data_IF_076102359062
#
_entry.id   IF_076102359062
#
_cell.length_a   1.000
_cell.length_b   1.000
_cell.length_c   1.000
_cell.angle_alpha   90.00
_cell.angle_beta   90.00
_cell.angle_gamma   90.00
#
_symmetry.space_group_name_H-M   'P 1'
#
loop_
_entity.id
_entity.type
_entity.pdbx_description
1 polymer ?
#
# COMPACT_ATOMS: atom_id res chain seq x y z
N UNK A 1 -0.55 -12.16 24.42
CA UNK A 1 -0.17 -10.95 24.50
C UNK A 1 0.19 -10.13 23.23
N UNK A 2 -0.81 -9.20 22.82
CA UNK A 2 -0.27 -8.49 21.40
C UNK A 2 0.72 -6.89 22.25
N UNK A 3 1.79 -7.05 21.71
CA UNK A 3 3.00 -6.49 22.55
C UNK A 3 2.72 -4.58 22.23
N UNK A 4 2.07 -4.06 20.82
CA UNK A 4 2.32 -2.83 20.47
C UNK A 4 1.09 -2.62 19.40
N UNK A 5 -0.07 -2.25 19.61
CA UNK A 5 -1.12 -1.55 18.90
C UNK A 5 -1.31 -0.04 19.04
N UNK A 6 -0.35 0.20 18.40
CA UNK A 6 -0.60 1.55 17.90
C UNK A 6 -2.07 2.40 17.43
N UNK A 7 -2.85 3.23 18.04
CA UNK A 7 -3.93 4.23 17.59
C UNK A 7 -3.69 5.55 17.14
N UNK A 8 -3.86 5.61 15.94
CA UNK A 8 -3.50 7.12 15.18
C UNK A 8 -4.87 7.67 15.67
N UNK A 9 -5.08 8.97 16.11
CA UNK A 9 -5.55 9.86 16.17
C UNK A 9 -5.81 10.94 15.49
N UNK A 10 -6.69 11.63 14.77
CA UNK A 10 -6.15 13.21 14.19
C UNK A 10 -6.52 14.11 15.00
N UNK A 11 -5.72 15.11 15.46
CA UNK A 11 -6.51 16.39 16.49
C UNK A 11 -6.64 17.48 15.62
N UNK A 12 -8.25 17.25 15.29
CA UNK A 12 -9.08 18.22 14.60
C UNK A 12 -10.25 17.08 13.93
N UNK A 13 -11.60 18.49 13.71
CA UNK A 13 -12.52 17.86 13.34
C UNK A 13 -13.40 16.87 12.07
N UNK A 14 -12.20 16.58 11.62
CA UNK A 14 -12.35 15.31 10.58
C UNK A 14 -11.02 14.26 11.06
N UNK A 15 -11.84 12.90 11.06
CA UNK A 15 -11.34 11.90 11.28
C UNK A 15 -9.74 11.45 9.94
N UNK A 16 -8.24 10.82 10.69
CA UNK A 16 -7.21 11.02 9.35
C UNK A 16 -8.16 9.48 8.47
N UNK A 17 -8.08 10.26 6.82
CA UNK A 17 -8.61 9.35 6.41
C UNK A 17 -7.68 7.97 5.58
N UNK A 18 -8.08 7.01 5.03
CA UNK A 18 -7.59 5.65 4.37
C UNK A 18 -6.55 6.08 3.99
N UNK A 19 -5.78 6.62 3.02
CA UNK A 19 -4.67 7.24 2.67
C UNK A 19 -4.13 7.79 3.35
N UNK A 20 -4.04 8.68 3.73
CA UNK A 20 -3.10 9.47 5.24
C UNK A 20 -2.56 8.40 6.13
N UNK A 21 -3.82 7.11 7.19
CA UNK A 21 -3.03 6.79 7.80
C UNK A 21 -2.43 5.27 6.69
N UNK A 22 -2.50 5.00 5.61
CA UNK A 22 -1.77 4.29 4.71
C UNK A 22 -0.44 4.96 4.74
N UNK A 23 -0.08 6.40 4.22
CA UNK A 23 1.01 7.14 3.97
C UNK A 23 1.98 7.13 5.26
N UNK A 24 1.42 6.94 6.31
CA UNK A 24 1.83 7.22 7.50
C UNK A 24 2.43 6.08 8.09
N UNK A 25 1.90 4.42 7.83
CA UNK A 25 2.60 2.99 7.80
C UNK A 25 3.74 3.30 6.40
N UNK A 26 3.54 3.29 5.39
CA UNK A 26 4.09 3.86 4.33
C UNK A 26 5.76 4.59 4.39
N UNK A 27 5.37 5.40 5.29
CA UNK A 27 6.55 6.68 5.89
C UNK A 27 7.44 5.54 6.89
N UNK A 28 6.68 5.00 7.65
CA UNK A 28 7.72 4.07 8.97
C UNK A 28 8.42 3.32 7.77
N UNK A 29 8.02 2.55 6.92
CA UNK A 29 8.39 1.37 6.04
C UNK A 29 9.80 2.28 5.42
N UNK A 30 9.85 2.90 4.96
CA UNK A 30 10.55 3.97 4.18
C UNK A 30 11.78 4.86 5.06
N UNK A 31 11.22 4.83 6.12
CA UNK A 31 12.19 5.56 7.20
C UNK A 31 13.76 3.89 7.42
N UNK A 32 12.40 3.05 7.75
CA UNK A 32 13.43 1.50 8.03
C UNK A 32 14.01 1.26 6.56
N UNK A 33 14.03 1.44 5.71
CA UNK A 33 14.38 0.89 4.06
C UNK A 33 13.97 -0.40 3.97
N UNK A 34 12.77 -0.81 4.43
CA UNK A 34 11.60 -1.85 4.21
C UNK A 34 11.41 -1.54 2.68
N UNK A 35 11.21 -2.68 1.54
CA UNK A 35 10.09 -2.33 0.90
C UNK A 35 9.43 -4.04 0.99
N UNK A 36 8.02 -2.74 0.59
CA UNK A 36 6.56 -3.63 1.38
C UNK A 36 5.90 -3.72 0.03
N UNK A 37 4.84 -4.99 -0.04
CA UNK A 37 3.60 -4.95 -0.74
C UNK A 37 2.47 -5.04 -0.07
N UNK A 38 1.98 -4.60 -0.15
CA UNK A 38 0.02 -4.58 0.35
C UNK A 38 -0.50 -5.62 -0.99
N UNK A 39 -1.31 -6.10 0.20
CA UNK A 39 -2.93 -7.26 -0.60
C UNK A 39 -3.47 -7.20 0.60
N UNK A 40 -5.30 -6.96 -0.30
CA UNK A 40 -6.12 -7.58 0.39
C UNK A 40 -6.06 -8.36 1.55
N UNK A 41 -6.44 -8.31 3.29
CA UNK A 41 -6.81 -9.45 3.90
C UNK A 41 -7.50 -10.73 3.05
N UNK A 42 -6.71 -11.55 3.08
CA UNK A 42 -7.50 -12.92 2.28
C UNK A 42 -8.19 -13.28 3.76
N UNK A 43 -8.09 -13.74 4.55
CA UNK A 43 -8.27 -14.45 5.65
C UNK A 43 -9.10 -13.47 6.96
N UNK A 44 -10.89 -13.33 6.33
CA UNK A 44 -11.52 -12.79 6.64
C UNK A 44 -11.87 -13.24 8.10
N UNK A 45 -11.67 -14.58 8.60
CA UNK A 45 -11.38 -14.83 10.27
C UNK A 45 -10.60 -14.52 11.17
N UNK A 46 -9.54 -14.00 11.24
CA UNK A 46 -8.67 -13.50 12.24
C UNK A 46 -9.11 -11.94 12.49
N UNK A 47 -9.75 -11.54 11.02
CA UNK A 47 -9.44 -10.38 10.44
C UNK A 47 -10.79 -9.27 10.75
N UNK A 48 -11.90 -10.24 11.35
CA UNK A 48 -13.02 -9.91 11.70
C UNK A 48 -13.82 -8.47 12.74
N UNK A 49 -12.17 -8.02 13.25
CA UNK A 49 -12.15 -6.61 13.83
C UNK A 49 -12.24 -5.38 13.27
N UNK A 50 -11.42 -6.04 11.83
CA UNK A 50 -11.14 -5.12 10.36
C UNK A 50 -12.17 -4.81 9.99
N UNK A 51 -12.28 -3.49 9.06
CA UNK A 51 -13.08 -3.10 7.80
C UNK A 51 -12.68 -3.88 6.59
N UNK A 52 -13.56 -4.75 6.10
CA UNK A 52 -13.52 -5.79 4.69
C UNK A 52 -13.00 -5.78 3.33
N UNK A 53 -13.12 -3.87 3.23
CA UNK A 53 -12.63 -3.18 1.80
C UNK A 53 -11.69 -2.27 2.47
N UNK A 54 -11.26 -1.85 4.20
CA UNK A 54 -9.80 -1.26 4.28
C UNK A 54 -9.18 -1.96 5.44
N UNK A 55 -8.69 -2.51 4.92
CA UNK A 55 -7.66 -3.68 5.73
C UNK A 55 -6.36 -4.30 4.40
N UNK A 56 -5.85 -4.40 5.20
CA UNK A 56 -4.24 -5.33 4.09
C UNK A 56 -3.15 -6.02 4.92
N UNK A 57 -2.67 -7.02 4.42
CA UNK A 57 -1.74 -7.27 4.77
C UNK A 57 -0.15 -6.58 4.37
N UNK A 58 0.55 -6.23 4.93
CA UNK A 58 2.05 -6.41 4.38
C UNK A 58 2.95 -7.26 4.47
N UNK A 59 3.29 -7.37 3.33
CA UNK A 59 4.53 -8.15 2.87
C UNK A 59 5.95 -7.84 2.48
N UNK A 60 6.91 -8.70 2.77
CA UNK A 60 8.23 -8.29 2.44
C UNK A 60 8.69 -8.85 1.06
N UNK A 61 9.31 -8.59 0.41
CA UNK A 61 9.63 -8.74 -1.13
C UNK A 61 10.44 -10.13 -1.11
N UNK A 62 10.33 -11.08 0.03
CA UNK A 62 10.54 -12.46 0.05
C UNK A 62 9.05 -13.05 0.41
N UNK A 63 8.12 -12.48 0.26
CA UNK A 63 6.75 -12.75 0.48
C UNK A 63 6.40 -13.02 2.39
N UNK A 64 7.41 -12.65 3.33
CA UNK A 64 6.81 -12.82 4.24
C UNK A 64 6.26 -12.11 4.70
N UNK A 65 5.23 -12.12 5.70
CA UNK A 65 4.07 -11.39 6.23
C UNK A 65 5.08 -10.17 7.17
N UNK A 66 4.92 -9.13 6.91
CA UNK A 66 5.26 -8.01 8.03
C UNK A 66 3.58 -7.60 9.07
N UNK A 67 2.70 -8.14 8.65
CA UNK A 67 1.86 -7.83 9.93
C UNK A 67 0.19 -7.28 8.70
N UNK A 68 -0.66 -6.83 9.93
CA UNK A 68 -1.81 -6.53 9.36
C UNK A 68 -1.91 -4.55 9.32
N UNK A 69 -2.63 -4.03 8.55
CA UNK A 69 -3.47 -2.53 9.10
C UNK A 69 -4.44 -2.56 8.44
N UNK A 70 -5.83 -1.72 9.42
CA UNK A 70 -6.70 -1.75 8.56
C UNK A 70 -7.53 -0.62 9.72
N UNK A 71 -8.42 -0.37 9.24
CA UNK A 71 -9.63 -0.07 9.53
C UNK A 71 -10.33 -0.75 10.55
N UNK A 72 -10.67 0.21 12.16
CA UNK A 72 -11.85 -0.95 12.50
C UNK A 72 -12.84 -0.72 11.72
N UNK A 73 -14.01 -2.02 12.20
CA UNK A 73 -14.82 -2.38 11.62
C UNK A 73 -15.92 -1.40 12.35
N UNK A 74 -17.34 -0.95 11.58
CA UNK A 74 -17.77 0.15 11.82
C UNK A 74 -18.76 -0.15 12.90
N UNK A 75 -19.12 -1.70 13.00
CA UNK A 75 -19.88 -2.31 13.94
C UNK A 75 -19.47 -2.55 15.39
N UNK A 76 -17.95 -2.43 14.70
CA UNK A 76 -16.70 -2.50 16.59
C UNK A 76 -17.21 -1.16 17.09
N UNK A 77 -16.85 -0.37 15.97
CA UNK A 77 -16.53 1.31 16.53
C UNK A 77 -17.98 1.69 17.10
N UNK A 78 -18.83 1.36 16.56
CA UNK A 78 -20.43 1.97 17.18
C UNK A 78 -20.32 1.51 18.53
N UNK A 79 -20.06 0.14 18.85
CA UNK A 79 -20.11 -0.55 20.28
C UNK A 79 -19.25 -0.06 21.07
N UNK A 80 -17.82 0.22 20.72
CA UNK A 80 -17.00 1.37 21.43
C UNK A 80 -17.59 2.55 22.02
N UNK A 81 -18.22 3.17 21.02
CA UNK A 81 -18.39 4.65 21.29
C UNK A 81 -17.51 4.96 20.55
N UNK A 82 -16.71 4.65 19.72
CA UNK A 82 -15.68 5.67 19.11
C UNK A 82 -16.28 7.18 18.11
N UNK A 83 -15.84 8.28 18.07
CA UNK A 83 -16.86 9.12 17.38
C UNK A 83 -15.86 9.86 15.76
N UNK A 84 -14.62 8.83 15.76
CA UNK A 84 -14.20 9.10 14.98
C UNK A 84 -13.44 7.55 13.93
N UNK A 85 -12.99 7.87 12.81
CA UNK A 85 -12.42 6.35 11.49
C UNK A 85 -11.05 5.99 12.92
N UNK A 86 -10.95 5.17 12.83
CA UNK A 86 -9.97 4.48 13.85
C UNK A 86 -8.53 3.36 13.05
N UNK A 87 -7.27 3.86 12.99
CA UNK A 87 -6.71 2.78 11.83
C UNK A 87 -6.22 1.88 13.22
N UNK A 88 -5.68 0.44 12.77
CA UNK A 88 -4.85 -0.57 13.42
C UNK A 88 -4.04 -1.04 13.11
N UNK A 89 -3.04 -1.09 13.29
CA UNK A 89 -2.03 -2.26 12.64
C UNK A 89 -1.29 -2.74 13.88
N UNK A 90 -0.43 -3.98 13.19
CA UNK A 90 -0.38 -4.91 14.13
C UNK A 90 0.83 -5.45 13.03
N UNK A 91 2.04 -5.60 13.82
CA UNK A 91 3.66 -5.68 12.87
C UNK A 91 4.33 -6.93 13.75
N UNK A 92 5.15 -7.84 12.92
CA UNK A 92 5.70 -8.71 13.28
C UNK A 92 7.60 -8.11 13.74
N UNK A 93 7.76 -7.83 14.68
CA UNK A 93 8.83 -7.33 15.17
C UNK A 93 10.43 -7.94 14.43
N UNK A 94 10.29 -9.42 14.62
CA UNK A 94 11.68 -10.26 14.80
C UNK A 94 11.28 -10.16 13.17
N UNK A 95 10.50 -10.29 11.84
CA UNK A 95 10.45 -10.44 10.70
C UNK A 95 11.05 -8.56 10.18
N UNK A 96 10.78 -7.89 11.08
CA UNK A 96 10.98 -6.75 10.44
C UNK A 96 12.88 -6.11 10.61
N UNK A 97 12.43 -6.72 12.09
CA UNK A 97 13.96 -6.80 12.29
C UNK A 97 15.25 -7.71 11.47
N UNK A 98 14.68 -8.77 10.81
CA UNK A 98 15.48 -9.61 10.09
C UNK A 98 15.93 -9.03 8.76
N UNK A 99 15.03 -8.23 8.42
CA UNK A 99 15.31 -8.03 6.68
C UNK A 99 15.51 -6.64 7.01
N UNK A 100 15.50 -5.47 7.94
CA UNK A 100 16.57 -4.30 8.59
C UNK A 100 18.12 -4.89 8.42
N UNK A 101 18.26 -5.67 9.14
CA UNK A 101 19.72 -6.36 9.27
C UNK A 101 20.21 -7.28 7.74
N UNK A 102 19.43 -7.45 6.68
CA UNK A 102 19.57 -7.91 5.41
C UNK A 102 20.05 -6.74 4.58
N UNK A 103 19.26 -5.82 4.86
CA UNK A 103 19.57 -4.45 4.23
C UNK A 103 20.57 -3.05 4.56
N UNK A 104 21.07 -3.87 5.87
CA UNK A 104 22.37 -2.66 6.47
C UNK A 104 23.28 -2.22 5.49
N UNK A 105 23.42 -2.74 4.51
CA UNK A 105 24.58 -2.52 3.56
C UNK A 105 23.99 -1.35 2.48
N UNK A 106 24.08 -0.33 2.76
CA UNK A 106 23.61 0.83 1.49
C UNK A 106 24.91 1.65 0.82
N UNK A 107 25.22 0.33 -0.29
CA UNK A 107 26.28 0.78 -1.28
C UNK A 107 25.46 2.02 -1.95
N UNK A 108 26.83 3.06 -1.59
CA UNK A 108 26.40 4.22 -2.27
C UNK A 108 26.27 4.15 -3.99
N UNK A 109 25.33 4.46 -4.37
CA UNK A 109 25.05 4.36 -5.73
C UNK A 109 25.24 5.97 -6.46
N UNK A 110 26.06 6.35 -7.43
CA UNK A 110 26.27 7.29 -8.00
C UNK A 110 24.85 7.81 -8.52
N UNK A 111 24.38 9.13 -8.65
CA UNK A 111 22.98 10.08 -9.00
C UNK A 111 23.68 9.87 -10.61
N UNK A 112 22.65 10.18 -11.47
CA UNK A 112 22.61 10.19 -12.85
C UNK A 112 22.40 11.98 -12.78
N UNK A 113 23.58 11.91 -13.47
CA UNK A 113 23.81 13.34 -14.25
C UNK A 113 22.94 14.16 -15.16
N UNK A 114 21.82 12.96 -15.34
CA UNK A 114 21.11 13.27 -16.67
C UNK A 114 19.79 13.71 -15.98
N UNK A 115 18.90 14.37 -16.33
CA UNK A 115 17.19 14.85 -15.64
C UNK A 115 16.69 13.61 -16.05
N UNK A 116 15.77 13.01 -14.91
CA UNK A 116 14.53 12.45 -15.19
C UNK A 116 13.99 12.78 -16.55
N UNK A 117 13.17 12.05 -17.32
CA UNK A 117 12.39 11.58 -18.40
C UNK A 117 11.13 11.31 -17.50
N UNK A 118 9.79 12.09 -17.12
CA UNK A 118 8.67 11.92 -17.28
C UNK A 118 7.85 11.47 -18.61
N UNK A 119 7.10 10.64 -18.09
CA UNK A 119 5.85 10.41 -19.44
C UNK A 119 4.57 9.68 -19.17
N UNK A 120 3.64 10.35 -19.63
CA UNK A 120 2.53 9.68 -19.09
C UNK A 120 1.61 8.82 -19.99
N UNK A 121 1.27 8.04 -19.77
CA UNK A 121 0.65 6.62 -20.77
C UNK A 121 -0.82 6.36 -20.39
N UNK A 122 -1.65 6.37 -21.26
CA UNK A 122 -3.12 5.89 -21.06
C UNK A 122 -3.34 4.94 -21.83
N UNK A 123 -3.98 3.94 -20.56
CA UNK A 123 -3.86 2.34 -21.05
C UNK A 123 -5.70 2.12 -21.15
N UNK A 124 -6.21 1.49 -22.03
CA UNK A 124 -7.55 1.05 -21.77
C UNK A 124 -7.67 -0.96 -21.28
N UNK A 125 -7.95 -1.39 -20.23
CA UNK A 125 -7.86 -2.55 -20.26
C UNK A 125 -9.29 -3.07 -19.40
N UNK A 126 -9.32 -4.27 -19.73
CA UNK A 126 -9.70 -5.10 -18.86
C UNK A 126 -10.47 -4.73 -17.12
N UNK A 127 -11.79 -4.40 -16.56
CA UNK A 127 -11.85 -4.23 -15.43
C UNK A 127 -11.11 -5.44 -14.14
N UNK A 128 -11.01 -6.93 -14.74
CA UNK A 128 -10.54 -7.86 -13.86
C UNK A 128 -8.77 -7.28 -13.78
N UNK A 129 -8.28 -6.93 -14.71
CA UNK A 129 -6.74 -6.95 -14.69
C UNK A 129 -6.50 -5.80 -14.14
N UNK A 130 -5.68 -5.93 -12.65
CA UNK A 130 -4.83 -5.32 -11.74
C UNK A 130 -3.64 -4.40 -11.92
N UNK A 131 -3.62 -2.97 -11.62
CA UNK A 131 -2.58 -2.40 -12.08
C UNK A 131 -1.38 -3.38 -11.44
N UNK A 132 -0.92 -4.14 -10.22
CA UNK A 132 0.32 -4.86 -9.97
C UNK A 132 0.27 -5.55 -10.98
N UNK A 133 -0.17 -6.17 -11.68
CA UNK A 133 -0.28 -7.14 -13.27
C UNK A 133 0.60 -6.24 -14.26
N UNK A 134 0.16 -4.99 -14.64
CA UNK A 134 0.48 -4.12 -15.76
C UNK A 134 2.06 -4.06 -15.02
N UNK A 135 1.91 -2.90 -13.63
CA UNK A 135 3.32 -2.70 -13.26
C UNK A 135 4.29 -3.87 -13.34
N UNK A 136 4.39 -5.07 -12.90
CA UNK A 136 5.20 -6.48 -13.33
C UNK A 136 5.53 -6.36 -14.77
N UNK A 137 4.25 -6.36 -15.73
CA UNK A 137 4.89 -6.27 -17.05
C UNK A 137 5.30 -5.55 -17.58
N UNK A 138 5.16 -4.23 -17.35
CA UNK A 138 6.17 -3.19 -17.68
C UNK A 138 7.59 -3.19 -16.69
N UNK A 139 7.63 -3.16 -15.87
CA UNK A 139 8.98 -3.69 -15.21
C UNK A 139 9.64 -4.82 -16.18
N UNK A 140 9.07 -5.86 -16.52
CA UNK A 140 9.92 -7.35 -16.99
C UNK A 140 10.34 -6.67 -18.23
N UNK A 141 9.53 -6.07 -19.06
CA UNK A 141 9.95 -5.80 -20.26
C UNK A 141 10.39 -4.25 -20.90
N UNK A 142 10.25 -3.70 -20.04
CA UNK A 142 10.63 -2.08 -19.45
C UNK A 142 12.42 -2.16 -20.09
N UNK A 143 13.19 -1.02 -20.53
CA UNK A 143 14.88 -1.40 -20.02
C UNK A 143 15.27 -0.73 -19.03
N UNK A 144 16.40 -0.84 -18.76
CA UNK A 144 17.17 -0.36 -17.99
C UNK A 144 17.25 0.72 -17.09
N UNK A 145 16.50 1.40 -17.86
CA UNK A 145 16.12 2.96 -17.57
C UNK A 145 14.77 3.38 -17.17
N UNK A 146 14.11 2.36 -17.04
CA UNK A 146 12.45 2.42 -16.13
C UNK A 146 12.89 2.23 -14.65
N UNK A 147 12.44 3.61 -14.18
CA UNK A 147 12.94 3.88 -12.76
C UNK A 147 11.62 3.61 -11.67
N UNK A 148 10.48 4.27 -12.49
CA UNK A 148 9.43 4.21 -11.39
C UNK A 148 8.21 4.37 -12.68
N UNK A 149 7.22 3.58 -11.81
CA UNK A 149 5.49 3.59 -12.56
C UNK A 149 4.83 3.72 -11.49
N UNK A 150 4.02 4.44 -11.49
CA UNK A 150 3.00 5.50 -10.96
C UNK A 150 1.55 5.33 -11.50
N UNK A 151 0.46 5.10 -10.96
CA UNK A 151 -1.02 5.06 -11.22
C UNK A 151 -1.13 6.77 -10.68
N UNK A 152 -1.71 7.27 -11.71
CA UNK A 152 -2.26 8.59 -11.63
C UNK A 152 -3.58 9.10 -11.47
N UNK A 153 -4.04 7.89 -12.40
CA UNK A 153 -5.73 7.91 -12.06
C UNK A 153 -6.42 6.84 -12.81
N UNK A 154 -7.31 6.25 -12.36
CA UNK A 154 -8.27 5.15 -13.35
C UNK A 154 -9.46 5.82 -13.05
N UNK A 155 -9.87 5.36 -14.64
CA UNK A 155 -11.36 6.36 -15.08
C UNK A 155 -12.49 4.97 -15.26
N UNK A 156 -13.82 4.55 -15.02
CA UNK A 156 -14.63 4.18 -15.62
C UNK A 156 -16.18 5.03 -16.05
N UNK A 157 -16.14 5.17 -17.34
CA UNK A 157 -17.05 5.91 -17.51
C UNK A 157 -17.94 5.89 -18.93
N UNK A 158 -18.76 6.81 -19.74
CA UNK A 158 -19.06 6.25 -20.61
C UNK A 158 -18.45 6.02 -22.26
N UNK A 159 -17.76 6.91 -22.27
CA UNK A 159 -16.50 7.25 -23.09
C UNK A 159 -15.70 5.83 -23.31
N UNK A 160 -15.62 5.05 -22.55
CA UNK A 160 -14.97 3.70 -22.38
C UNK A 160 -15.93 2.13 -22.53
N UNK A 161 -15.43 1.21 -23.33
CA UNK A 161 -16.41 0.18 -23.34
C UNK A 161 -16.94 -0.53 -22.48
N UNK A 162 -17.77 -1.23 -21.63
CA UNK A 162 -18.49 -2.12 -21.17
C UNK A 162 -17.24 -2.81 -20.56
N UNK A 163 -17.26 -3.41 -19.48
CA UNK A 163 -16.02 -4.08 -18.82
C UNK A 163 -14.26 -3.96 -19.05
N UNK A 164 -14.29 -2.39 -19.60
CA UNK A 164 -13.07 -2.31 -19.56
C UNK A 164 -12.48 -0.60 -18.58
N UNK A 165 -11.86 -0.52 -18.33
CA UNK A 165 -11.46 0.93 -17.63
C UNK A 165 -10.29 1.66 -18.47
N UNK A 166 -10.12 2.61 -17.91
CA UNK A 166 -8.60 3.62 -18.43
C UNK A 166 -7.87 3.79 -17.38
N UNK A 167 -6.54 3.45 -16.99
CA UNK A 167 -5.76 3.70 -16.44
C UNK A 167 -4.60 4.94 -16.82
N UNK A 168 -4.52 6.08 -15.90
CA UNK A 168 -3.26 7.18 -16.65
C UNK A 168 -1.92 6.76 -15.37
N UNK A 169 -0.69 6.26 -16.26
CA UNK A 169 0.15 5.94 -15.63
C UNK A 169 1.31 7.09 -15.66
N UNK A 170 2.47 7.33 -15.51
CA UNK A 170 3.70 7.94 -15.06
C UNK A 170 5.11 7.28 -14.56
#
# INVERSE_FOLDING_TARGET
>A
LFPYTTLFRSNGELGISWFEAKGKIEQLFDQLNLLRYWKPCSDRTETKFLHPYRSAEIYSAEGKSFGIFGQIHPLLANKLNLLSEIYLFEFDLEVMEFQIQKNKLTFYKSYSLYPKIVKDLSLIIQNDISFEIIQKTLYSNGTQFLSEINLLDEYQGSSIPPKFKSLCLQ
#
